data_IF_857196254487
#
_entry.id   IF_857196254487
#
_cell.length_a   1.000
_cell.length_b   1.000
_cell.length_c   1.000
_cell.angle_alpha   90.00
_cell.angle_beta   90.00
_cell.angle_gamma   90.00
#
_symmetry.space_group_name_H-M   'P 1'
#
loop_
_entity.id
_entity.type
_entity.pdbx_description
1 polymer ?
#
# COMPACT_ATOMS: atom_id res chain seq x y z
N UNK A 1 -12.07 -30.12 17.52
CA UNK A 1 -10.55 -29.93 16.25
C UNK A 1 -10.02 -28.16 16.89
N UNK A 2 -8.91 -28.63 17.35
CA UNK A 2 -8.05 -27.63 17.61
C UNK A 2 -7.74 -25.86 17.90
N UNK A 3 -8.74 -25.75 18.77
CA UNK A 3 -8.59 -24.28 19.12
C UNK A 3 -7.37 -23.45 19.31
N UNK A 4 -6.16 -24.34 20.04
CA UNK A 4 -4.90 -24.08 19.94
C UNK A 4 -4.27 -23.74 18.61
N UNK A 5 -4.93 -24.30 17.18
CA UNK A 5 -3.96 -24.05 16.27
C UNK A 5 -4.50 -23.20 15.64
N UNK A 6 -5.93 -23.27 16.02
CA UNK A 6 -6.42 -21.76 15.25
C UNK A 6 -6.04 -20.46 15.65
N UNK A 7 -5.76 -20.24 16.54
CA UNK A 7 -5.46 -19.15 17.25
C UNK A 7 -3.52 -19.25 17.59
N UNK A 8 -2.93 -20.03 17.25
CA UNK A 8 -1.25 -20.32 15.89
C UNK A 8 -1.41 -19.41 15.34
N UNK A 9 -2.42 -19.90 14.35
CA UNK A 9 -2.95 -19.56 12.93
C UNK A 9 -3.04 -17.89 12.62
N UNK A 10 -4.22 -17.73 13.74
CA UNK A 10 -4.35 -16.34 13.99
C UNK A 10 -3.11 -15.41 14.41
N UNK A 11 -2.50 -15.53 15.45
CA UNK A 11 -1.41 -14.83 15.64
C UNK A 11 -0.28 -14.92 14.33
N UNK A 12 0.29 -15.81 13.74
CA UNK A 12 0.85 -15.77 12.57
C UNK A 12 0.34 -14.84 11.53
N UNK A 13 -0.91 -14.71 11.18
CA UNK A 13 -1.22 -13.83 9.98
C UNK A 13 -0.94 -12.20 10.55
N UNK A 14 -0.70 -11.79 11.79
CA UNK A 14 -0.41 -10.45 12.26
C UNK A 14 1.39 -9.93 11.96
N UNK A 15 1.23 -11.24 12.79
CA UNK A 15 3.06 -11.08 12.72
C UNK A 15 3.64 -11.48 10.69
N UNK A 16 2.77 -11.76 9.95
CA UNK A 16 2.96 -11.85 8.49
C UNK A 16 2.84 -10.58 7.70
N UNK A 17 1.87 -9.62 8.37
CA UNK A 17 1.02 -9.09 8.19
C UNK A 17 2.91 -7.45 8.37
N UNK A 18 3.00 -7.48 9.28
CA UNK A 18 4.56 -6.80 10.63
C UNK A 18 5.64 -7.52 9.22
N UNK A 19 5.94 -8.46 8.79
CA UNK A 19 6.75 -8.98 8.18
C UNK A 19 6.32 -8.12 6.25
N UNK A 20 5.23 -8.13 6.01
CA UNK A 20 5.09 -8.03 4.80
C UNK A 20 5.35 -6.24 4.60
N UNK A 21 5.03 -5.44 5.68
CA UNK A 21 4.84 -4.30 6.07
C UNK A 21 6.72 -3.62 5.89
N UNK A 22 7.29 -4.27 6.79
CA UNK A 22 9.14 -4.32 6.92
C UNK A 22 9.60 -4.59 5.35
N UNK A 23 8.98 -5.57 4.89
CA UNK A 23 9.45 -5.97 3.34
C UNK A 23 8.91 -4.81 2.32
N UNK A 24 8.62 -4.49 2.31
CA UNK A 24 7.34 -3.23 1.56
C UNK A 24 8.22 -2.01 1.83
N UNK A 25 9.40 -1.86 2.81
CA UNK A 25 9.74 -0.47 3.75
C UNK A 25 11.08 -0.97 2.97
N UNK A 26 11.72 -2.54 3.43
CA UNK A 26 13.04 -2.77 2.23
C UNK A 26 13.42 -2.59 0.82
N UNK A 27 12.18 -2.78 0.26
CA UNK A 27 11.82 -2.84 -1.28
C UNK A 27 11.99 -1.64 -1.82
N UNK A 28 11.22 -0.60 -1.06
CA UNK A 28 10.98 0.68 -1.23
C UNK A 28 12.72 1.62 -0.95
N UNK A 29 12.91 2.44 -2.28
CA UNK A 29 14.53 2.90 -2.40
C UNK A 29 13.66 4.36 -1.24
N UNK A 30 14.75 5.23 -0.73
CA UNK A 30 14.64 6.41 0.36
C UNK A 30 14.16 7.19 -0.52
N UNK A 31 12.54 7.74 0.27
CA UNK A 31 12.16 8.77 -0.28
C UNK A 31 12.97 10.07 0.52
N UNK A 32 12.75 10.95 -0.98
CA UNK A 32 13.57 12.68 -0.74
C UNK A 32 12.29 12.95 0.49
N UNK A 33 13.02 14.24 0.91
CA UNK A 33 13.08 14.93 2.04
C UNK A 33 11.76 15.54 1.68
N UNK A 34 10.87 16.21 2.60
CA UNK A 34 9.89 16.97 2.55
C UNK A 34 10.59 18.58 1.81
N UNK A 35 11.46 18.61 2.24
CA UNK A 35 12.63 20.17 2.00
C UNK A 35 13.02 20.16 0.57
N UNK A 36 12.69 18.93 0.06
CA UNK A 36 13.74 18.42 -1.69
C UNK A 36 12.57 19.32 -2.74
N UNK A 37 13.57 19.73 -3.84
CA UNK A 37 12.67 20.24 -4.37
C UNK A 37 11.42 19.32 -5.83
N UNK A 38 10.39 19.57 -5.63
CA UNK A 38 9.30 19.19 -6.10
C UNK A 38 9.75 18.11 -7.93
N UNK A 39 10.81 18.67 -8.42
CA UNK A 39 11.09 17.91 -9.05
C UNK A 39 11.92 17.11 -9.23
N UNK A 40 13.28 16.45 -7.73
CA UNK A 40 13.56 15.75 -7.25
C UNK A 40 12.36 14.75 -6.78
N UNK A 41 11.08 15.45 -6.30
CA UNK A 41 9.92 14.30 -6.02
C UNK A 41 9.62 13.34 -7.12
N UNK A 42 9.57 14.24 -8.21
CA UNK A 42 9.31 13.82 -9.44
C UNK A 42 9.98 12.84 -10.36
N UNK A 43 11.23 12.72 -9.73
CA UNK A 43 12.30 11.92 -11.04
C UNK A 43 12.86 10.75 -9.46
N UNK A 44 12.19 10.69 -8.54
CA UNK A 44 12.63 9.58 -8.02
C UNK A 44 11.36 8.22 -7.69
N UNK A 45 10.04 9.12 -8.37
CA UNK A 45 9.19 8.42 -8.97
C UNK A 45 8.63 8.03 -10.39
N UNK A 46 9.42 8.48 -11.21
CA UNK A 46 10.00 8.02 -11.90
C UNK A 46 11.05 6.57 -12.74
N UNK A 47 12.46 7.31 -11.78
CA UNK A 47 13.37 6.39 -11.92
C UNK A 47 13.06 5.10 -11.12
N UNK A 48 12.15 4.74 -10.17
CA UNK A 48 11.70 3.59 -8.77
C UNK A 48 10.44 3.36 -9.15
N UNK A 49 9.99 3.15 -10.21
CA UNK A 49 8.96 2.76 -10.56
C UNK A 49 8.47 1.76 -10.53
N UNK A 50 8.91 0.58 -10.74
CA UNK A 50 8.91 -0.49 -10.51
C UNK A 50 9.18 -1.58 -8.98
N UNK A 51 9.72 -0.92 -8.61
CA UNK A 51 10.07 -1.19 -6.81
C UNK A 51 9.07 -0.33 -6.28
N UNK A 52 8.51 1.06 -6.41
CA UNK A 52 7.37 1.85 -5.69
C UNK A 52 5.97 0.64 -5.63
N UNK A 53 6.06 0.49 -6.95
CA UNK A 53 4.42 -0.48 -7.41
C UNK A 53 4.82 -2.10 -6.86
N UNK A 54 5.93 -2.82 -6.77
CA UNK A 54 6.24 -3.96 -5.96
C UNK A 54 6.03 -3.50 -4.56
N UNK A 55 6.42 -2.38 -3.85
CA UNK A 55 5.90 -2.30 -2.62
C UNK A 55 5.05 -2.03 -2.40
N UNK A 56 4.13 -1.26 -3.28
CA UNK A 56 2.63 -1.28 -2.92
C UNK A 56 1.62 -2.31 -3.06
N UNK A 57 2.26 -3.38 -4.03
CA UNK A 57 1.03 -4.46 -4.29
C UNK A 57 1.57 -5.14 -2.68
N UNK A 58 2.34 -5.67 -2.72
CA UNK A 58 3.03 -6.05 -1.22
C UNK A 58 2.42 -6.03 -0.24
N UNK A 59 2.53 -4.56 0.14
CA UNK A 59 2.33 -3.94 1.62
C UNK A 59 0.33 -3.74 1.59
N UNK A 60 -0.23 -3.19 0.44
CA UNK A 60 -1.45 -2.89 0.60
C UNK A 60 -2.16 -4.56 0.09
N UNK A 61 -1.54 -5.19 -0.84
CA UNK A 61 -2.72 -6.26 -1.16
C UNK A 61 -2.47 -7.49 -0.27
N UNK A 62 -1.16 -7.83 -0.58
CA UNK A 62 -0.77 -9.00 0.62
C UNK A 62 -1.19 -8.94 2.40
N UNK A 63 -0.34 -7.84 2.42
CA UNK A 63 0.14 -7.36 3.68
C UNK A 63 -1.84 -6.65 3.89
N UNK A 64 -2.44 -6.14 3.26
CA UNK A 64 -3.78 -5.73 4.03
C UNK A 64 -4.88 -6.21 4.03
N UNK A 65 -4.26 -7.85 3.15
CA UNK A 65 -5.52 -8.68 3.18
C UNK A 65 -5.14 -9.68 4.35
N UNK A 66 -3.67 -9.83 4.89
CA UNK A 66 -3.56 -10.09 6.57
C UNK A 66 -3.72 -9.73 7.92
N UNK A 67 -3.73 -8.02 7.79
CA UNK A 67 -4.13 -7.39 8.59
C UNK A 67 -5.92 -7.60 8.87
N UNK A 68 -6.58 -7.49 7.21
CA UNK A 68 -8.15 -8.19 8.06
C UNK A 68 -8.47 -9.48 8.57
N UNK A 69 -7.39 -10.07 7.86
CA UNK A 69 -7.73 -11.36 8.36
C UNK A 69 -7.64 -11.57 9.71
N UNK A 70 -6.44 -10.95 10.36
CA UNK A 70 -5.84 -10.77 12.00
C UNK A 70 -6.80 -10.14 12.58
N UNK A 71 -7.17 -8.94 11.72
CA UNK A 71 -8.73 -8.07 12.68
C UNK A 71 -9.66 -8.93 12.92
N UNK A 72 -10.40 -9.56 11.70
CA UNK A 72 -11.40 -10.94 12.32
C UNK A 72 -11.34 -11.39 12.94
N UNK A 73 -9.75 -12.61 13.04
CA UNK A 73 -9.66 -13.44 14.38
C UNK A 73 -9.74 -12.52 15.74
N UNK A 74 -8.76 -11.63 15.95
CA UNK A 74 -8.97 -10.45 17.14
C UNK A 74 -10.09 -10.59 17.52
N UNK A 75 -11.20 -10.14 16.68
CA UNK A 75 -12.48 -9.65 17.09
C UNK A 75 -13.21 -11.16 17.28
N UNK A 76 -13.01 -11.88 16.68
CA UNK A 76 -13.65 -13.62 17.55
C UNK A 76 -12.99 -13.98 18.51
N UNK A 77 -11.81 -13.79 18.97
CA UNK A 77 -11.00 -14.17 20.02
C UNK A 77 -11.44 -13.29 21.28
N UNK A 78 -11.36 -11.88 21.15
CA UNK A 78 -11.79 -10.61 22.09
C UNK A 78 -13.50 -11.08 22.18
N UNK A 79 -14.48 -11.82 21.78
CA UNK A 79 -16.04 -11.63 21.82
C UNK A 79 -15.86 -12.96 22.75
N UNK A 80 -14.72 -14.36 22.58
CA UNK A 80 -15.25 -15.26 23.66
C UNK A 80 -14.72 -15.08 24.59
N UNK A 81 -14.22 -14.17 25.09
CA UNK A 81 -13.43 -13.75 26.44
C UNK A 81 -14.30 -13.31 27.59
N UNK A 82 -15.86 -12.47 27.39
CA UNK A 82 -16.45 -12.25 27.98
C UNK A 82 -17.44 -10.80 27.50
N UNK A 83 -18.48 -10.52 28.61
CA UNK A 83 -19.29 -9.51 28.15
C UNK A 83 -18.55 -8.47 28.15
N UNK A 84 -17.79 -8.17 29.20
CA UNK A 84 -16.54 -6.90 29.44
C UNK A 84 -15.91 -6.54 28.06
N UNK A 85 -15.61 -7.57 27.47
CA UNK A 85 -14.57 -7.76 26.18
C UNK A 85 -15.12 -7.65 25.00
N UNK A 86 -16.38 -7.36 25.32
CA UNK A 86 -17.56 -6.72 23.76
C UNK A 86 -17.13 -5.57 23.23
N UNK A 87 -17.14 -4.53 24.11
CA UNK A 87 -16.89 -3.19 24.19
C UNK A 87 -15.22 -3.02 23.58
N UNK A 88 -14.44 -3.95 24.21
CA UNK A 88 -13.10 -3.43 23.99
C UNK A 88 -12.20 -4.48 22.06
N UNK A 89 -13.78 -5.68 21.96
CA UNK A 89 -13.89 -6.03 20.93
C UNK A 89 -14.04 -5.31 19.69
N UNK A 90 -14.97 -4.82 20.10
CA UNK A 90 -15.61 -3.80 18.77
C UNK A 90 -14.82 -2.53 18.89
N UNK A 91 -13.92 -1.93 19.54
CA UNK A 91 -13.08 -0.72 19.44
C UNK A 91 -11.51 -0.55 18.75
N UNK A 92 -11.35 -2.02 19.29
CA UNK A 92 -9.80 -2.63 18.86
C UNK A 92 -10.16 -2.80 16.96
N UNK A 93 -11.32 -3.68 16.76
CA UNK A 93 -11.62 -4.08 15.63
C UNK A 93 -12.43 -2.60 14.67
N UNK A 94 -12.57 -1.57 15.13
CA UNK A 94 -13.05 -0.83 14.05
C UNK A 94 -11.71 0.40 13.69
N UNK A 95 -11.06 0.13 15.18
CA UNK A 95 -9.46 1.36 14.69
C UNK A 95 -8.70 0.55 14.08
N UNK A 96 -8.50 -0.67 13.71
CA UNK A 96 -8.47 -1.30 13.35
C UNK A 96 -8.49 -1.30 11.59
N UNK A 97 -9.78 -1.28 11.04
CA UNK A 97 -10.02 -0.83 10.44
C UNK A 97 -10.07 0.41 9.84
N UNK A 98 -9.78 1.97 10.35
CA UNK A 98 -9.92 2.93 10.44
C UNK A 98 -8.41 2.97 9.79
N UNK A 99 -7.52 2.40 10.82
CA UNK A 99 -5.83 1.80 10.32
C UNK A 99 -5.48 1.52 9.20
N UNK A 100 -6.29 0.22 8.64
CA UNK A 100 -5.97 -0.16 7.10
C UNK A 100 -6.49 1.11 6.47
N UNK A 101 -8.15 1.69 6.60
CA UNK A 101 -8.55 2.47 5.37
C UNK A 101 -7.23 3.78 5.17
N UNK A 102 -6.38 3.93 6.51
CA UNK A 102 -5.70 5.66 6.06
C UNK A 102 -4.52 4.77 5.72
N UNK A 103 -3.42 3.61 6.12
CA UNK A 103 -2.71 2.73 5.22
C UNK A 103 -2.48 2.74 3.96
N UNK A 104 -3.96 2.18 3.39
CA UNK A 104 -4.23 1.81 2.26
C UNK A 104 -4.23 3.61 1.02
N UNK A 105 -4.98 4.57 1.86
CA UNK A 105 -4.68 5.81 1.11
C UNK A 105 -3.58 6.30 0.93
N UNK A 106 -2.41 5.88 1.50
CA UNK A 106 -0.78 5.99 1.42
C UNK A 106 -0.21 5.58 0.26
N UNK A 107 -0.85 4.28 -0.02
CA UNK A 107 -0.69 3.34 -0.81
C UNK A 107 -1.23 3.66 -2.02
N UNK A 108 -1.92 4.36 -2.22
CA UNK A 108 -2.89 4.49 -3.41
C UNK A 108 -2.83 5.52 -3.91
N UNK A 109 -1.80 6.64 -3.07
CA UNK A 109 -1.03 8.18 -3.57
C UNK A 109 -0.06 7.58 -4.13
N UNK A 110 1.03 7.11 -3.71
CA UNK A 110 1.95 6.60 -4.01
C UNK A 110 1.75 6.11 -5.53
N UNK A 111 1.04 5.32 -5.49
CA UNK A 111 0.77 4.43 -6.83
C UNK A 111 0.26 5.11 -7.76
N UNK A 112 -0.63 6.21 -7.64
CA UNK A 112 -1.19 7.22 -8.17
C UNK A 112 -0.19 8.19 -9.18
N UNK A 113 0.53 8.32 -8.15
CA UNK A 113 1.47 9.69 -8.54
C UNK A 113 2.63 8.52 -9.25
N UNK A 114 3.09 7.28 -9.04
CA UNK A 114 3.88 6.21 -10.40
C UNK A 114 3.47 6.45 -11.29
N UNK A 115 1.82 6.12 -11.48
CA UNK A 115 1.15 6.29 -12.91
C UNK A 115 0.84 7.08 -13.53
N UNK A 116 0.87 8.39 -13.00
CA UNK A 116 0.49 9.72 -13.61
C UNK A 116 1.43 10.21 -14.01
N UNK A 117 3.05 9.92 -13.28
CA UNK A 117 4.51 10.55 -14.29
C UNK A 117 4.82 9.93 -15.35
N UNK A 118 4.63 8.30 -15.38
CA UNK A 118 4.59 7.06 -16.47
C UNK A 118 3.61 7.85 -17.78
N UNK A 119 2.24 8.00 -17.40
CA UNK A 119 1.73 8.45 -18.59
C UNK A 119 2.29 9.74 -19.45
N UNK A 120 3.00 10.56 -18.77
CA UNK A 120 3.25 12.03 -19.16
C UNK A 120 4.65 12.00 -20.25
N UNK A 121 5.37 10.86 -19.20
CA UNK A 121 6.91 10.39 -20.09
C UNK A 121 6.33 10.22 -21.54
N UNK A 122 5.36 9.48 -22.04
CA UNK A 122 4.76 8.28 -23.16
C UNK A 122 4.14 9.69 -23.84
N UNK A 123 3.27 10.29 -23.56
CA UNK A 123 2.39 11.53 -24.09
C UNK A 123 3.79 12.18 -24.65
N UNK A 124 4.94 13.20 -23.91
CA UNK A 124 5.82 13.82 -24.44
C UNK A 124 6.43 13.39 -25.77
N UNK A 125 7.15 12.14 -25.45
CA UNK A 125 7.30 10.97 -26.68
C UNK A 125 6.69 11.26 -27.70
N UNK A 126 5.38 10.83 -27.59
CA UNK A 126 4.93 10.64 -28.93
C UNK A 126 4.26 12.19 -29.50
N UNK A 127 4.23 13.28 -29.00
CA UNK A 127 4.39 14.49 -30.07
C UNK A 127 5.51 15.00 -29.95
N UNK A 128 7.02 14.37 -29.75
CA UNK A 128 8.55 14.93 -30.15
C UNK A 128 8.20 13.92 -31.51
N UNK A 129 7.96 12.83 -31.60
CA UNK A 129 7.44 11.94 -32.74
C UNK A 129 6.88 12.05 -33.79
N UNK A 130 5.75 12.85 -33.22
CA UNK A 130 5.07 13.50 -34.99
C UNK A 130 5.60 14.00 -35.44
N UNK A 131 6.00 14.15 -36.78
CA UNK A 131 6.42 15.38 -37.58
C UNK A 131 5.69 16.07 -37.78
N UNK A 132 6.16 17.61 -38.20
CA UNK A 132 5.60 18.45 -38.12
C UNK A 132 5.24 18.83 -39.65
N UNK A 133 3.33 18.92 -40.22
CA UNK A 133 3.31 19.14 -41.08
C UNK A 133 3.71 19.91 -41.99
N UNK A 134 4.59 19.86 -43.17
CA UNK A 134 5.38 19.97 -43.84
C UNK A 134 4.38 21.16 -44.99
N UNK A 135 4.77 22.57 -45.14
CA UNK A 135 4.29 23.97 -45.18
C UNK A 135 3.46 23.93 -47.02
N UNK A 136 3.42 22.52 -47.45
CA UNK A 136 3.61 22.60 -49.14
C UNK A 136 2.18 21.33 -49.49
N UNK A 137 1.56 21.28 -48.61
CA UNK A 137 0.25 21.04 -48.79
C UNK A 137 -0.90 22.00 -48.94
N UNK A 138 -1.49 22.56 -49.68
CA UNK A 138 -2.66 23.59 -49.76
C UNK A 138 -3.02 24.13 -51.27
#
# INVERSE_FOLDING_TARGET
MDDARWERWASATGIGFVAALVAAYAIAPRPPKLSDPAITVADYFTHNQSSVLAGTVLAAGVGGVMLLWWLGSLRLFLRRRGSDAGRLSAVAFGSGLVALVILMQIFAIRAALAFGLSGRSIRRSRKASTPSPTPWTR
#
